data_IF_934019417796
#
_entry.id   IF_934019417796
#
_cell.length_a   1.000
_cell.length_b   1.000
_cell.length_c   1.000
_cell.angle_alpha   90.00
_cell.angle_beta   90.00
_cell.angle_gamma   90.00
#
_symmetry.space_group_name_H-M   'P 1'
#
loop_
_entity.id
_entity.type
_entity.pdbx_description
1 polymer ?
#
# COMPACT_ATOMS: atom_id res chain seq x y z
N UNK A 1 6.47 9.41 -16.09
CA UNK A 1 6.79 8.67 -14.80
C UNK A 1 5.80 8.78 -13.68
N UNK A 2 4.85 7.79 -13.17
CA UNK A 2 3.32 7.71 -12.74
C UNK A 2 3.81 8.26 -11.26
N UNK A 3 3.19 8.81 -10.72
CA UNK A 3 2.93 9.19 -9.23
C UNK A 3 1.31 8.49 -8.56
N UNK A 4 1.51 7.33 -7.85
CA UNK A 4 0.42 6.62 -7.14
C UNK A 4 0.40 7.14 -5.73
N UNK A 5 -1.00 7.74 -5.69
CA UNK A 5 -0.71 8.11 -4.39
C UNK A 5 -2.06 6.90 -3.49
N UNK A 6 -1.86 6.67 -2.42
CA UNK A 6 -2.72 5.90 -1.80
C UNK A 6 -3.99 6.58 -0.89
N UNK A 7 -5.48 6.50 -1.58
CA UNK A 7 -6.56 6.97 -1.09
C UNK A 7 -7.34 6.35 -0.37
N UNK A 8 -7.48 6.51 0.75
CA UNK A 8 -7.89 5.77 2.29
C UNK A 8 -9.32 6.00 2.01
N UNK A 9 -10.08 5.20 2.08
CA UNK A 9 -11.75 5.02 2.16
C UNK A 9 -11.65 4.03 3.54
N UNK A 10 -13.40 4.30 4.29
CA UNK A 10 -13.49 3.60 5.29
C UNK A 10 -14.93 3.25 5.13
N UNK A 11 -16.09 1.99 4.97
CA UNK A 11 -17.00 2.05 5.37
C UNK A 11 -17.75 2.72 6.50
N UNK A 12 -18.70 3.41 6.81
CA UNK A 12 -19.41 4.15 7.41
C UNK A 12 -20.62 3.05 8.14
N UNK A 13 -20.85 2.72 8.81
CA UNK A 13 -22.00 1.52 8.95
C UNK A 13 -23.69 2.35 9.97
N UNK A 14 -23.28 3.43 10.44
CA UNK A 14 -24.34 4.39 10.58
C UNK A 14 -24.85 5.35 9.25
N UNK A 15 -24.10 5.46 8.09
CA UNK A 15 -24.62 6.02 7.20
C UNK A 15 -24.54 5.08 5.89
N UNK A 16 -24.59 3.24 6.49
CA UNK A 16 -24.52 2.89 5.40
C UNK A 16 -23.83 2.88 4.24
N UNK A 17 -22.77 3.79 3.72
CA UNK A 17 -21.50 4.02 2.47
C UNK A 17 -20.47 4.29 2.88
N UNK A 18 -19.45 4.47 2.31
CA UNK A 18 -18.39 5.04 2.32
C UNK A 18 -17.84 5.71 2.38
N UNK A 19 -17.18 6.01 2.78
CA UNK A 19 -16.27 7.91 2.92
C UNK A 19 -15.22 7.65 2.83
N UNK A 20 -14.16 8.96 2.38
CA UNK A 20 -12.86 9.28 2.37
C UNK A 20 -12.46 9.40 3.90
N UNK A 21 -11.21 9.14 4.42
CA UNK A 21 -10.49 9.72 5.46
C UNK A 21 -9.62 10.73 5.21
N UNK A 22 -9.00 10.81 4.09
CA UNK A 22 -8.42 12.35 3.26
C UNK A 22 -8.78 13.68 3.76
N UNK A 23 -7.77 14.14 4.14
CA UNK A 23 -8.70 15.28 4.61
C UNK A 23 -7.04 16.81 4.01
N UNK A 24 -6.97 17.37 3.97
CA UNK A 24 -6.21 18.47 3.44
C UNK A 24 -6.28 19.45 4.85
N UNK A 25 -5.47 19.32 6.05
CA UNK A 25 -5.72 20.15 7.39
C UNK A 25 -7.15 19.95 7.87
N UNK A 26 -8.17 20.85 7.65
CA UNK A 26 -9.41 20.62 8.47
C UNK A 26 -10.67 20.05 7.97
N UNK A 27 -10.58 20.48 6.11
CA UNK A 27 -11.27 19.91 5.07
C UNK A 27 -11.43 18.82 4.85
N UNK A 28 -12.28 17.76 4.62
CA UNK A 28 -12.02 16.58 3.57
C UNK A 28 -11.38 16.84 2.46
N UNK A 29 -10.88 15.97 1.74
CA UNK A 29 -10.23 15.78 0.31
C UNK A 29 -10.58 15.93 -0.81
N UNK A 30 -10.02 15.87 -1.78
CA UNK A 30 -11.03 16.20 -3.32
C UNK A 30 -10.04 15.78 -4.48
N UNK A 31 -10.39 15.46 -5.45
CA UNK A 31 -9.18 14.59 -6.29
C UNK A 31 -8.17 15.61 -6.88
N UNK A 32 -8.47 16.77 -6.78
CA UNK A 32 -7.76 17.81 -6.95
C UNK A 32 -6.73 18.73 -6.07
N UNK A 33 -6.82 17.58 -4.95
CA UNK A 33 -6.11 18.00 -4.36
C UNK A 33 -4.74 16.80 -4.25
N UNK A 34 -4.72 15.89 -4.92
CA UNK A 34 -4.21 15.02 -5.23
C UNK A 34 -3.34 15.27 -6.70
N UNK A 35 -3.72 15.67 -7.61
CA UNK A 35 -3.60 16.23 -8.55
C UNK A 35 -2.45 17.77 -8.63
N UNK A 36 -2.75 19.16 -7.77
CA UNK A 36 -2.11 19.82 -7.63
C UNK A 36 -1.00 19.58 -6.54
N UNK A 37 -0.72 18.11 -6.39
CA UNK A 37 0.99 17.65 -5.49
C UNK A 37 1.10 16.72 -6.41
N UNK A 38 1.02 16.69 -7.72
CA UNK A 38 1.41 16.22 -8.55
C UNK A 38 1.40 14.79 -8.77
N UNK A 39 0.00 14.32 -8.36
CA UNK A 39 0.33 12.77 -8.32
C UNK A 39 -0.70 12.36 -10.00
N UNK A 40 -0.16 11.61 -10.59
CA UNK A 40 -0.78 10.95 -11.62
C UNK A 40 -1.78 9.75 -11.47
N UNK A 41 -1.91 8.94 -10.10
CA UNK A 41 -2.77 8.07 -10.47
C UNK A 41 -3.25 7.70 -8.76
N UNK A 42 -4.78 7.39 -8.48
CA UNK A 42 -4.79 7.20 -7.29
C UNK A 42 -5.40 5.29 -7.32
N UNK A 43 -4.63 4.89 -5.92
CA UNK A 43 -4.97 3.83 -5.72
C UNK A 43 -6.07 3.82 -4.38
N UNK A 44 -7.51 3.67 -4.58
CA UNK A 44 -8.58 3.41 -3.56
C UNK A 44 -8.51 2.54 -2.90
N UNK A 45 -8.39 2.73 -1.46
CA UNK A 45 -8.04 1.27 -0.53
C UNK A 45 -8.22 1.77 1.04
N UNK A 46 -8.25 0.90 1.78
CA UNK A 46 -8.84 0.40 3.02
C UNK A 46 -8.31 -0.04 4.19
N UNK A 47 -7.34 -0.06 3.87
CA UNK A 47 -6.25 -1.41 5.42
C UNK A 47 -6.71 -2.69 4.68
N UNK A 48 -5.97 -3.24 3.93
CA UNK A 48 -5.95 -4.70 3.55
C UNK A 48 -7.46 -5.27 3.88
N UNK A 49 -8.36 -4.32 3.72
CA UNK A 49 -10.79 -4.69 3.47
C UNK A 49 -10.73 -4.27 4.99
N UNK A 50 -9.94 -4.51 5.82
CA UNK A 50 -10.86 -4.26 7.43
C UNK A 50 -11.83 -3.26 7.35
N UNK A 51 -11.70 -2.28 6.41
CA UNK A 51 -12.55 -1.03 6.51
C UNK A 51 -13.62 -1.30 5.08
N UNK A 52 -13.35 -1.91 4.84
CA UNK A 52 -14.28 -2.37 3.67
C UNK A 52 -15.65 -2.78 3.86
N UNK A 53 -17.23 -2.69 3.78
CA UNK A 53 -18.03 -3.52 3.62
C UNK A 53 -17.98 -4.93 3.05
N UNK A 54 -18.80 -5.51 4.21
CA UNK A 54 -18.44 -7.23 4.04
C UNK A 54 -19.94 -8.00 4.47
N UNK A 55 -21.01 -8.04 3.23
CA UNK A 55 -21.70 -8.60 3.96
C UNK A 55 -21.97 -9.87 4.09
N UNK A 56 -21.09 -11.11 3.47
CA UNK A 56 -20.81 -12.06 3.43
C UNK A 56 -19.92 -12.48 2.63
N UNK A 57 -19.42 -13.59 2.82
CA UNK A 57 -18.43 -14.63 1.89
C UNK A 57 -18.72 -15.22 0.59
N UNK A 58 -19.87 -15.04 0.40
CA UNK A 58 -20.76 -15.70 -1.11
C UNK A 58 -20.15 -14.72 -2.04
N UNK A 59 -20.38 -15.28 -3.49
CA UNK A 59 -20.10 -14.79 -4.85
C UNK A 59 -21.65 -13.38 -4.74
N UNK A 60 -22.55 -13.44 -4.26
CA UNK A 60 -23.43 -12.38 -3.90
C UNK A 60 -23.28 -11.32 -3.42
N UNK A 61 -22.47 -11.52 -2.29
CA UNK A 61 -22.44 -10.69 -1.35
C UNK A 61 -20.86 -9.74 -1.89
N UNK A 62 -20.32 -10.36 -2.39
CA UNK A 62 -19.27 -9.76 -3.26
C UNK A 62 -19.42 -9.03 -4.34
N UNK A 63 -20.06 -9.47 -4.74
CA UNK A 63 -20.65 -8.84 -6.36
C UNK A 63 -21.41 -7.33 -5.34
N UNK A 64 -22.53 -7.43 -4.45
CA UNK A 64 -23.14 -6.23 -3.94
C UNK A 64 -21.77 -5.17 -3.56
N UNK A 65 -21.03 -6.00 -2.38
CA UNK A 65 -20.11 -4.96 -1.88
C UNK A 65 -19.18 -4.13 -2.47
N UNK A 66 -19.13 -4.78 -3.87
CA UNK A 66 -17.76 -4.48 -5.07
C UNK A 66 -18.87 -3.31 -5.70
N UNK A 67 -19.76 -3.59 -5.87
CA UNK A 67 -20.93 -2.58 -6.79
C UNK A 67 -20.75 -1.25 -6.08
N UNK A 68 -21.54 -1.54 -4.80
CA UNK A 68 -21.45 -0.36 -3.64
C UNK A 68 -20.01 0.37 -3.65
N UNK A 69 -18.69 -0.01 -3.36
CA UNK A 69 -17.89 0.48 -2.85
C UNK A 69 -17.68 1.39 -4.90
N UNK A 70 -18.01 0.97 -6.19
CA UNK A 70 -17.76 1.45 -6.96
C UNK A 70 -18.61 2.65 -7.49
N UNK A 71 -20.12 2.40 -6.97
CA UNK A 71 -21.38 3.15 -7.39
C UNK A 71 -20.63 4.78 -6.48
N UNK A 72 -20.01 4.48 -5.18
CA UNK A 72 -19.38 5.38 -4.12
C UNK A 72 -18.17 6.08 -5.20
N UNK A 73 -17.76 5.62 -6.01
CA UNK A 73 -16.30 5.98 -6.35
C UNK A 73 -17.03 7.08 -7.15
N UNK A 74 -18.17 6.45 -8.38
CA UNK A 74 -18.40 7.62 -9.16
C UNK A 74 -19.07 8.87 -8.51
N UNK A 75 -19.83 8.64 -7.39
CA UNK A 75 -20.22 9.86 -6.78
C UNK A 75 -19.02 10.98 -6.77
N UNK A 76 -17.57 10.52 -6.89
CA UNK A 76 -16.21 11.79 -6.28
C UNK A 76 -15.92 12.73 -7.40
N UNK A 77 -16.26 12.25 -8.66
CA UNK A 77 -16.08 13.18 -10.31
C UNK A 77 -14.54 12.56 -10.18
N UNK A 78 -14.16 12.26 -10.00
CA UNK A 78 -12.18 11.43 -10.01
C UNK A 78 -12.48 11.28 -12.00
N UNK A 79 -11.84 12.18 -12.55
CA UNK A 79 -10.80 12.79 -13.47
C UNK A 79 -9.79 12.75 -13.37
N UNK A 80 -9.10 11.13 -12.84
CA UNK A 80 -7.63 10.71 -13.14
C UNK A 80 -7.22 9.09 -13.02
N UNK A 81 -7.11 8.10 -13.71
CA UNK A 81 -6.37 6.82 -14.03
C UNK A 81 -6.58 6.21 -12.22
N UNK A 82 -7.28 5.61 -11.99
CA UNK A 82 -7.60 4.66 -10.69
C UNK A 82 -7.37 3.28 -10.77
N UNK A 83 -7.06 2.99 -9.62
CA UNK A 83 -7.22 1.45 -9.24
C UNK A 83 -8.08 1.13 -8.39
N UNK A 84 -8.92 -0.10 -7.60
CA UNK A 84 -9.93 -0.21 -6.65
C UNK A 84 -9.34 -1.56 -5.90
N UNK A 85 -9.29 -1.48 -5.07
CA UNK A 85 -8.65 -2.50 -3.89
C UNK A 85 -9.96 -3.80 -3.67
N UNK A 86 -9.01 -4.82 -4.06
CA UNK A 86 -9.67 -6.23 -3.94
C UNK A 86 -9.46 -6.40 -2.40
N UNK A 87 -10.38 -6.73 -1.59
CA UNK A 87 -10.14 -6.31 -0.30
C UNK A 87 -9.94 -7.70 0.34
N UNK A 88 -8.93 -7.86 1.34
CA UNK A 88 -8.44 -9.78 1.63
C UNK A 88 -8.96 -9.78 2.89
N UNK A 89 -9.17 -8.78 3.83
CA UNK A 89 -9.83 -9.13 5.08
C UNK A 89 -10.97 -8.70 5.77
N UNK A 90 -11.61 -9.45 6.66
CA UNK A 90 -13.18 -8.57 6.66
C UNK A 90 -12.62 -8.07 7.89
N UNK A 91 -13.98 -6.81 8.33
CA UNK A 91 -13.93 -6.16 9.66
C UNK A 91 -12.73 -7.15 10.57
N UNK A 92 -13.33 -7.98 11.20
CA UNK A 92 -12.84 -9.22 12.17
C UNK A 92 -11.54 -9.54 12.08
N UNK A 93 -10.82 -9.57 10.82
CA UNK A 93 -9.46 -9.73 10.85
C UNK A 93 -9.27 -11.21 10.26
N UNK A 94 -10.53 -11.88 9.85
CA UNK A 94 -10.37 -13.41 9.40
C UNK A 94 -10.48 -12.89 7.67
N UNK A 95 -9.92 -14.14 7.12
CA UNK A 95 -9.94 -13.53 5.70
C UNK A 95 -11.31 -13.80 4.86
N UNK A 96 -11.48 -12.74 3.37
CA UNK A 96 -13.16 -12.83 3.17
C UNK A 96 -13.36 -14.50 2.82
N UNK A 97 -12.88 -15.11 1.76
CA UNK A 97 -12.73 -16.04 0.99
C UNK A 97 -11.70 -16.90 1.34
N UNK A 98 -12.04 -18.21 0.78
CA UNK A 98 -10.81 -19.47 0.54
C UNK A 98 -9.79 -18.42 -0.44
N UNK A 99 -8.71 -18.55 -0.53
CA UNK A 99 -7.68 -18.20 -1.19
C UNK A 99 -6.50 -19.96 -1.59
N UNK A 100 -6.75 -20.70 -1.12
CA UNK A 100 -6.08 -22.01 -1.39
C UNK A 100 -6.33 -22.57 -2.81
N UNK A 101 -7.36 -22.83 -3.22
CA UNK A 101 -8.12 -23.11 -4.39
C UNK A 101 -7.88 -22.13 -5.56
N UNK A 102 -7.65 -22.81 -6.89
CA UNK A 102 -7.28 -21.91 -7.35
C UNK A 102 -8.47 -20.71 -8.16
N UNK A 103 -8.39 -19.40 -8.34
CA UNK A 103 -9.17 -18.60 -8.23
C UNK A 103 -10.38 -19.04 -9.61
N UNK A 104 -9.98 -19.42 -10.67
CA UNK A 104 -10.78 -20.38 -11.84
C UNK A 104 -11.78 -21.69 -11.43
N UNK A 105 -11.50 -22.38 -10.47
CA UNK A 105 -11.69 -23.17 -9.85
C UNK A 105 -12.94 -23.24 -8.71
N UNK A 106 -12.81 -22.05 -8.58
CA UNK A 106 -14.18 -21.23 -7.41
C UNK A 106 -15.18 -20.20 -7.96
N UNK A 107 -16.02 -20.03 -9.12
CA UNK A 107 -16.38 -19.38 -9.57
C UNK A 107 -17.63 -18.75 -8.90
N UNK A 108 -17.61 -19.37 -7.36
CA UNK A 108 -18.86 -18.78 -6.71
C UNK A 108 -18.08 -18.12 -5.70
N UNK A 109 -16.68 -17.86 -5.78
CA UNK A 109 -16.28 -17.05 -4.77
C UNK A 109 -16.67 -15.73 -4.61
N UNK A 110 -16.08 -14.82 -3.32
CA UNK A 110 -16.21 -13.61 -2.82
C UNK A 110 -15.79 -12.94 -3.75
N UNK A 111 -14.60 -12.82 -4.09
CA UNK A 111 -13.53 -12.49 -4.35
C UNK A 111 -13.78 -12.20 -6.24
N UNK A 112 -14.14 -12.78 -6.89
CA UNK A 112 -14.79 -12.93 -8.09
C UNK A 112 -16.32 -12.27 -7.88
N UNK A 113 -16.88 -12.10 -7.22
CA UNK A 113 -18.11 -11.45 -7.08
C UNK A 113 -17.81 -10.30 -7.44
N UNK A 114 -16.77 -9.40 -5.92
CA UNK A 114 -16.34 -8.51 -5.79
C UNK A 114 -15.83 -7.62 -7.09
N UNK A 115 -14.81 -7.91 -8.00
CA UNK A 115 -14.56 -7.65 -9.00
C UNK A 115 -15.36 -7.64 -10.32
N UNK A 116 -16.62 -8.70 -10.49
CA UNK A 116 -17.34 -8.83 -11.49
C UNK A 116 -18.89 -7.19 -11.00
N UNK A 117 -18.92 -7.18 -9.36
CA UNK A 117 -19.67 -5.91 -8.91
C UNK A 117 -19.37 -4.65 -9.71
N UNK A 118 -17.92 -4.51 -9.03
CA UNK A 118 -17.13 -3.31 -9.61
C UNK A 118 -17.15 -2.91 -10.91
N UNK A 119 -17.18 -3.89 -11.76
CA UNK A 119 -17.19 -3.69 -12.95
C UNK A 119 -18.66 -3.86 -13.85
N UNK A 120 -19.60 -4.13 -12.95
CA UNK A 120 -21.02 -3.87 -13.41
C UNK A 120 -21.46 -2.25 -13.23
N UNK A 121 -20.64 -1.54 -12.85
CA UNK A 121 -20.51 0.08 -12.95
C UNK A 121 -19.39 0.76 -14.10
N UNK A 122 -19.77 1.21 -14.94
CA UNK A 122 -18.51 2.19 -15.55
C UNK A 122 -18.01 2.89 -14.93
N UNK A 123 -17.09 2.80 -14.13
CA UNK A 123 -16.05 3.74 -13.72
C UNK A 123 -15.14 4.29 -14.76
N UNK A 124 -15.59 5.33 -14.60
CA UNK A 124 -14.51 6.00 -15.41
C UNK A 124 -13.30 6.23 -15.07
N UNK A 125 -11.96 5.97 -16.04
CA UNK A 125 -10.90 6.20 -15.47
C UNK A 125 -9.93 4.69 -14.98
N UNK A 126 -10.95 4.02 -14.61
CA UNK A 126 -10.50 2.75 -13.79
C UNK A 126 -9.57 1.90 -14.59
N UNK A 127 -8.12 1.69 -14.32
CA UNK A 127 -7.29 0.86 -14.63
C UNK A 127 -7.15 -0.27 -14.50
N UNK A 128 -7.91 -0.72 -13.25
CA UNK A 128 -8.16 -1.58 -12.68
C UNK A 128 -7.99 -2.08 -11.69
N UNK A 129 -6.76 -2.99 -10.63
CA UNK A 129 -7.41 -3.59 -9.40
C UNK A 129 -6.15 -3.31 -8.32
N UNK A 130 -5.99 -3.18 -7.34
CA UNK A 130 -5.34 -3.71 -6.00
C UNK A 130 -5.47 -4.81 -5.66
N UNK A 131 -4.84 -6.25 -5.41
CA UNK A 131 -4.28 -7.01 -4.46
C UNK A 131 -4.07 -6.53 -3.15
N UNK A 132 -4.88 -6.29 -2.35
CA UNK A 132 -5.12 -5.55 -0.74
C UNK A 132 -4.19 -6.74 0.16
N UNK A 133 -3.94 -7.64 -0.23
CA UNK A 133 -2.96 -8.63 0.80
C UNK A 133 -1.69 -8.38 0.64
N UNK A 134 -1.31 -7.34 1.76
CA UNK A 134 0.30 -6.66 1.68
C UNK A 134 1.59 -7.68 1.98
N UNK A 135 1.48 -8.67 2.69
CA UNK A 135 2.24 -9.81 3.02
C UNK A 135 3.10 -10.34 1.69
N UNK A 136 4.58 -10.11 2.04
CA UNK A 136 5.06 -10.88 0.79
C UNK A 136 5.60 -12.37 1.14
N UNK A 137 5.12 -12.86 2.31
CA UNK A 137 5.05 -14.23 2.85
C UNK A 137 3.76 -14.88 2.32
N UNK A 138 3.02 -14.72 1.20
CA UNK A 138 1.39 -14.76 0.92
C UNK A 138 1.35 -16.71 0.38
N UNK A 139 2.14 -16.56 -0.54
CA UNK A 139 2.30 -17.55 -1.00
C UNK A 139 3.49 -18.93 -0.74
N UNK A 140 4.42 -18.74 0.57
CA UNK A 140 5.12 -19.12 0.34
C UNK A 140 4.88 -20.62 1.99
N UNK A 141 5.71 -21.04 2.55
CA UNK A 141 5.78 -22.19 3.76
C UNK A 141 5.59 -21.40 4.96
N UNK A 142 5.68 -20.07 4.77
CA UNK A 142 5.78 -18.68 6.20
C UNK A 142 4.48 -18.23 6.41
N UNK A 143 3.67 -18.53 5.29
CA UNK A 143 2.63 -17.34 5.22
C UNK A 143 1.51 -18.25 4.14
N UNK A 144 0.94 -19.30 4.10
CA UNK A 144 0.09 -20.31 3.17
C UNK A 144 -0.99 -19.57 3.25
N UNK A 145 -1.34 -18.47 3.08
CA UNK A 145 -2.58 -17.97 3.13
C UNK A 145 -3.39 -17.59 1.96
N UNK A 146 -2.45 -17.62 0.53
CA UNK A 146 -2.92 -17.31 -0.82
C UNK A 146 -2.24 -18.48 -1.80
N UNK A 147 -2.04 -19.49 -2.62
CA UNK A 147 -2.23 -20.21 -3.17
C UNK A 147 -1.42 -19.43 -4.30
N UNK A 148 -0.07 -19.85 -5.23
CA UNK A 148 0.37 -19.06 -6.51
C UNK A 148 -0.68 -19.30 -7.41
N UNK A 149 -1.64 -20.28 -8.00
CA UNK A 149 -2.54 -20.68 -9.01
C UNK A 149 -3.84 -20.11 -8.34
N UNK A 150 -4.17 -19.55 -6.99
CA UNK A 150 -5.31 -18.56 -7.25
C UNK A 150 -4.58 -16.98 -7.48
N UNK A 151 -3.09 -16.36 -7.23
CA UNK A 151 -3.05 -14.98 -7.99
C UNK A 151 -2.88 -15.60 -9.41
N UNK A 152 -2.37 -16.22 -10.11
CA UNK A 152 -2.56 -16.70 -11.73
C UNK A 152 -3.47 -16.23 -12.23
N UNK A 153 -4.61 -17.04 -11.46
CA UNK A 153 -5.90 -16.99 -11.65
C UNK A 153 -6.46 -15.66 -12.11
N UNK A 154 -6.14 -14.86 -10.79
CA UNK A 154 -6.84 -13.89 -10.68
C UNK A 154 -6.23 -12.61 -11.62
N UNK A 155 -5.03 -12.49 -11.58
CA UNK A 155 -4.49 -11.88 -12.62
C UNK A 155 -5.29 -12.33 -14.53
N UNK A 156 -5.07 -13.33 -14.80
CA UNK A 156 -5.79 -13.87 -15.73
C UNK A 156 -7.23 -13.37 -16.21
N UNK A 157 -7.89 -13.26 -14.97
CA UNK A 157 -9.22 -12.83 -15.09
C UNK A 157 -9.23 -11.39 -15.08
N UNK A 158 -8.53 -10.88 -14.49
CA UNK A 158 -8.71 -9.61 -14.37
C UNK A 158 -8.24 -8.77 -15.78
N UNK A 159 -6.86 -9.33 -16.26
CA UNK A 159 -6.67 -9.24 -17.84
C UNK A 159 -7.48 -9.78 -18.72
N UNK A 160 -8.62 -10.42 -18.43
CA UNK A 160 -9.65 -10.99 -19.16
C UNK A 160 -10.43 -9.82 -19.72
N UNK A 161 -10.62 -8.76 -18.52
CA UNK A 161 -11.27 -7.08 -19.09
C UNK A 161 -10.38 -6.41 -19.27
N UNK A 162 -9.42 -6.22 -19.62
CA UNK A 162 -8.44 -5.45 -19.92
C UNK A 162 -7.76 -4.71 -19.10
N UNK A 163 -8.29 -5.06 -18.00
CA UNK A 163 -7.56 -4.60 -16.60
C UNK A 163 -6.83 -4.84 -15.84
N UNK A 164 -5.86 -4.11 -15.31
CA UNK A 164 -4.13 -4.13 -14.60
C UNK A 164 -4.67 -4.61 -13.43
N UNK A 165 -3.67 -4.96 -12.26
CA UNK A 165 -3.71 -6.05 -11.28
C UNK A 165 -2.29 -5.17 -10.20
N UNK A 166 -2.49 -4.44 -9.46
CA UNK A 166 -1.02 -4.10 -8.93
C UNK A 166 -1.24 -4.86 -7.22
N UNK A 167 -0.38 -4.54 -7.13
CA UNK A 167 0.46 -4.90 -5.36
C UNK A 167 1.71 -4.54 -4.85
N UNK A 168 1.40 -4.25 -3.78
CA UNK A 168 2.26 -3.31 -2.79
C UNK A 168 2.30 -4.00 -1.65
N UNK A 169 3.90 -5.13 -1.56
CA UNK A 169 4.02 -5.92 -0.99
C UNK A 169 4.67 -4.86 0.26
N UNK A 170 4.41 -5.55 1.70
CA UNK A 170 5.40 -5.34 2.72
C UNK A 170 6.51 -6.71 2.94
N UNK A 171 7.91 -5.74 2.83
CA UNK A 171 8.90 -6.87 3.12
C UNK A 171 8.80 -7.27 4.80
N UNK A 172 8.36 -6.32 5.83
CA UNK A 172 8.27 -6.32 7.09
C UNK A 172 6.76 -7.35 7.88
N UNK A 173 7.68 -7.92 8.93
CA UNK A 173 6.47 -8.81 9.72
C UNK A 173 6.73 -8.43 11.20
N UNK A 174 5.60 -8.12 12.17
CA UNK A 174 5.79 -8.27 12.99
C UNK A 174 6.81 -7.53 14.37
N UNK A 175 7.94 -7.55 14.30
CA UNK A 175 8.77 -6.51 15.20
C UNK A 175 10.03 -6.23 14.39
N UNK A 176 10.43 -6.36 12.95
CA UNK A 176 11.55 -6.54 12.25
C UNK A 176 11.14 -6.10 10.82
N UNK A 177 11.79 -5.66 9.93
CA UNK A 177 11.52 -5.85 8.27
C UNK A 177 12.61 -7.33 8.07
N UNK A 178 12.32 -7.86 6.94
CA UNK A 178 13.27 -8.74 6.12
C UNK A 178 14.18 -7.94 5.82
N UNK A 179 15.52 -8.57 5.67
CA UNK A 179 16.32 -8.00 5.27
C UNK A 179 16.82 -9.06 3.83
N UNK A 180 17.89 -8.29 2.88
CA UNK A 180 17.86 -8.61 1.22
C UNK A 180 18.34 -10.70 1.29
N UNK A 181 19.49 -10.30 2.30
CA UNK A 181 19.50 -12.26 2.50
C UNK A 181 17.96 -13.29 2.33
N UNK A 182 17.10 -12.71 3.38
CA UNK A 182 15.60 -13.47 3.40
C UNK A 182 14.66 -12.92 1.95
N UNK A 183 14.83 -11.79 1.49
CA UNK A 183 13.92 -11.34 0.13
C UNK A 183 14.78 -12.57 -0.97
N UNK A 184 15.91 -12.48 -0.88
CA UNK A 184 16.75 -13.53 -2.42
C UNK A 184 16.28 -15.11 -1.97
N UNK A 185 15.20 -15.43 -0.76
CA UNK A 185 15.32 -16.94 -0.48
C UNK A 185 13.52 -16.87 -0.55
N UNK A 186 12.87 -17.52 -2.10
CA UNK A 186 11.93 -17.93 -2.22
C UNK A 186 10.79 -18.67 -1.52
N UNK A 187 11.40 -18.88 -0.31
CA UNK A 187 10.57 -19.47 1.22
C UNK A 187 10.27 -18.21 1.75
N UNK A 188 11.04 -17.13 1.79
CA UNK A 188 10.80 -16.05 2.89
C UNK A 188 10.31 -14.67 2.11
N UNK A 189 10.07 -14.89 0.26
CA UNK A 189 9.40 -13.89 -0.33
C UNK A 189 8.74 -14.39 -1.23
N UNK A 190 7.44 -14.18 -1.26
CA UNK A 190 6.51 -14.70 -2.30
C UNK A 190 6.45 -13.55 -3.88
N UNK A 191 7.21 -12.72 -3.21
CA UNK A 191 7.57 -11.31 -4.76
C UNK A 191 8.25 -12.50 -5.48
N UNK A 192 9.03 -12.91 -5.41
CA UNK A 192 9.47 -13.61 -6.36
C UNK A 192 8.82 -14.82 -7.21
N UNK A 193 8.05 -15.73 -6.70
CA UNK A 193 6.98 -16.77 -7.54
C UNK A 193 6.04 -16.17 -7.89
N UNK A 194 5.24 -14.89 -7.37
CA UNK A 194 4.13 -13.99 -8.11
C UNK A 194 3.91 -12.71 -8.47
N UNK A 195 5.52 -11.99 -7.92
CA UNK A 195 5.67 -10.73 -8.74
C UNK A 195 5.32 -10.66 -10.21
N UNK A 196 5.61 -11.90 -11.04
CA UNK A 196 5.29 -11.86 -12.60
C UNK A 196 3.55 -11.94 -12.85
N UNK A 197 2.70 -11.83 -11.83
CA UNK A 197 1.39 -12.07 -12.31
C UNK A 197 0.69 -10.35 -11.74
N UNK A 198 1.58 -9.68 -11.79
CA UNK A 198 1.06 -8.17 -11.47
C UNK A 198 1.28 -7.39 -12.63
N UNK A 199 1.04 -6.30 -12.70
CA UNK A 199 1.64 -5.22 -13.69
C UNK A 199 2.14 -4.27 -13.17
N UNK A 200 2.26 -3.72 -12.03
CA UNK A 200 2.71 -2.98 -11.16
C UNK A 200 3.26 -3.62 -9.82
N UNK A 201 4.47 -3.78 -9.45
CA UNK A 201 4.37 -4.12 -7.85
C UNK A 201 5.13 -2.69 -7.11
N UNK A 202 5.01 -2.11 -6.40
CA UNK A 202 5.58 -1.35 -5.26
C UNK A 202 6.34 -1.62 -4.12
N UNK A 203 7.18 -2.17 -4.24
CA UNK A 203 7.69 -3.03 -2.68
C UNK A 203 7.84 -1.85 -1.76
N UNK A 204 7.14 -2.11 -0.14
CA UNK A 204 7.84 -1.28 0.76
C UNK A 204 8.74 -1.72 1.63
N UNK A 205 9.66 -0.93 1.44
CA UNK A 205 11.24 -1.08 2.14
C UNK A 205 10.96 -0.95 3.77
N UNK A 206 9.58 -0.50 4.12
CA UNK A 206 9.19 -0.48 5.72
C UNK A 206 10.22 0.37 6.68
N UNK A 207 11.77 1.14 5.92
CA UNK A 207 12.12 1.91 6.39
C UNK A 207 12.11 2.76 7.55
N UNK A 208 11.07 3.30 7.95
CA UNK A 208 10.64 4.59 8.20
C UNK A 208 9.90 3.63 9.53
N UNK A 209 9.26 2.55 9.70
CA UNK A 209 7.99 1.87 10.77
C UNK A 209 9.15 0.97 11.21
N UNK A 210 9.93 0.43 10.80
CA UNK A 210 11.20 -0.70 11.71
C UNK A 210 12.56 0.00 12.07
N UNK A 211 12.46 0.08 13.29
CA UNK A 211 14.26 -0.17 13.99
C UNK A 211 14.79 -1.22 13.60
N UNK A 212 14.39 -2.39 13.46
CA UNK A 212 15.33 -3.47 13.09
C UNK A 212 15.17 -4.17 11.92
N UNK A 213 16.22 -5.12 11.28
CA UNK A 213 15.81 -5.60 10.33
C UNK A 213 16.31 -7.39 10.97
N UNK A 214 16.06 -8.12 10.19
CA UNK A 214 16.15 -9.87 10.16
C UNK A 214 16.90 -10.17 8.83
N UNK A 215 18.31 -10.51 9.09
CA UNK A 215 19.12 -11.14 7.68
C UNK A 215 19.12 -12.92 8.48
N UNK A 216 19.40 -13.43 7.20
CA UNK A 216 19.74 -15.00 7.49
C UNK A 216 21.00 -15.24 8.70
N UNK A 217 20.74 -15.67 9.69
CA UNK A 217 21.64 -16.01 10.77
C UNK A 217 21.98 -15.15 11.93
N UNK A 218 21.24 -13.59 11.63
CA UNK A 218 21.40 -12.65 12.32
C UNK A 218 20.16 -11.58 12.47
N UNK A 219 19.34 -12.30 13.47
CA UNK A 219 18.17 -11.40 13.60
C UNK A 219 18.12 -10.02 14.38
N UNK A 220 17.75 -9.30 14.12
CA UNK A 220 17.20 -8.17 14.92
C UNK A 220 18.16 -6.83 14.97
N UNK A 221 19.11 -7.13 13.87
CA UNK A 221 20.03 -6.00 13.38
C UNK A 221 19.51 -4.26 13.48
N UNK A 222 20.11 -3.80 13.78
CA UNK A 222 19.68 -2.05 13.41
C UNK A 222 19.42 -1.97 11.76
N UNK A 223 18.00 -1.30 11.80
CA UNK A 223 18.25 -0.84 10.16
C UNK A 223 18.26 0.53 9.90
N UNK A 224 19.75 0.42 9.43
CA UNK A 224 20.36 1.54 9.26
C UNK A 224 20.05 1.77 7.79
N UNK A 225 20.43 3.56 7.45
CA UNK A 225 20.76 4.09 6.26
C UNK A 225 20.77 2.82 5.08
N UNK A 226 22.19 2.39 5.43
CA UNK A 226 23.15 1.68 4.36
C UNK A 226 22.47 0.33 3.96
N UNK A 227 21.88 0.13 4.96
CA UNK A 227 20.79 -1.44 4.48
C UNK A 227 19.46 -1.03 3.92
N UNK A 228 18.87 0.28 3.87
CA UNK A 228 17.80 0.84 2.90
C UNK A 228 18.49 0.98 1.50
N UNK A 229 19.89 1.59 1.68
CA UNK A 229 20.15 1.75 0.03
C UNK A 229 20.14 0.13 -0.58
N UNK A 230 20.75 -0.65 0.38
CA UNK A 230 20.64 -1.70 -0.23
C UNK A 230 19.83 -2.82 -0.50
N UNK A 231 18.48 -2.54 0.09
CA UNK A 231 16.89 -2.49 -0.28
C UNK A 231 16.60 -2.51 -1.59
N UNK A 232 16.84 -0.68 -1.19
CA UNK A 232 16.54 -0.22 -2.83
C UNK A 232 17.28 -1.12 -3.73
N UNK A 233 18.79 -0.78 -4.06
CA UNK A 233 19.83 -1.49 -4.85
C UNK A 233 19.20 -3.00 -5.23
N UNK A 234 18.68 -4.08 -4.17
CA UNK A 234 17.95 -5.11 -4.46
C UNK A 234 16.77 -5.15 -5.61
N UNK A 235 15.72 -3.94 -4.90
CA UNK A 235 14.17 -3.43 -5.76
C UNK A 235 14.66 -3.81 -7.19
N UNK A 236 15.71 -2.57 -7.33
CA UNK A 236 15.97 -1.81 -8.38
C UNK A 236 16.67 -2.85 -9.49
N UNK A 237 18.09 -4.13 -9.14
CA UNK A 237 18.94 -4.32 -10.10
C UNK A 237 18.55 -5.76 -9.63
N UNK A 238 18.60 -6.61 -9.12
CA UNK A 238 18.28 -7.81 -8.79
C UNK A 238 16.36 -8.29 -9.03
N UNK A 239 15.22 -7.63 -8.06
CA UNK A 239 14.42 -8.47 -8.12
C UNK A 239 13.97 -8.37 -9.75
N UNK A 240 14.26 -7.57 -10.33
CA UNK A 240 13.38 -7.76 -11.77
C UNK A 240 13.85 -8.54 -12.90
N UNK A 241 15.17 -9.43 -12.28
CA UNK A 241 15.70 -10.36 -13.14
C UNK A 241 15.02 -11.60 -12.49
N UNK A 242 14.58 -11.62 -11.30
CA UNK A 242 14.16 -12.79 -11.12
C UNK A 242 12.86 -13.02 -10.93
N UNK A 243 11.66 -11.78 -11.40
CA UNK A 243 10.64 -11.83 -11.40
C UNK A 243 10.84 -12.23 -13.40
N UNK A 244 10.11 -13.72 -13.77
CA UNK A 244 10.12 -14.22 -14.76
C UNK A 244 8.74 -13.63 -15.72
N UNK A 245 8.94 -11.83 -15.52
CA UNK A 245 8.04 -11.56 -16.92
C UNK A 245 8.08 -10.22 -16.61
N UNK A 246 8.77 -9.84 -18.35
CA UNK A 246 9.45 -8.67 -18.61
C UNK A 246 8.04 -7.19 -18.73
N UNK A 247 7.17 -7.57 -18.77
CA UNK A 247 6.09 -6.45 -18.46
C UNK A 247 5.80 -5.83 -16.90
N UNK A 248 5.91 -6.83 -16.33
CA UNK A 248 5.72 -6.49 -14.62
C UNK A 248 6.99 -5.21 -14.64
N UNK A 249 6.35 -4.10 -14.49
CA UNK A 249 6.92 -2.91 -13.37
C UNK A 249 7.31 -3.23 -12.00
N UNK A 250 8.35 -3.03 -11.57
CA UNK A 250 8.94 -2.88 -10.21
C UNK A 250 9.25 -1.90 -10.09
N UNK A 251 8.66 -1.14 -8.92
CA UNK A 251 9.31 0.05 -8.26
C UNK A 251 8.98 0.00 -6.45
N UNK A 252 9.06 1.06 -6.08
CA UNK A 252 9.16 0.97 -4.28
C UNK A 252 7.73 2.00 -3.93
N UNK A 253 7.46 1.39 -2.58
CA UNK A 253 6.63 2.42 -1.97
C UNK A 253 7.58 3.65 -1.34
N UNK A 254 7.25 4.81 -1.31
CA UNK A 254 7.25 6.07 -0.52
C UNK A 254 6.91 6.09 0.75
N UNK A 255 7.08 6.02 1.75
CA UNK A 255 6.48 6.00 3.34
C UNK A 255 6.83 7.27 3.91
N UNK A 256 5.43 7.83 4.14
CA UNK A 256 5.65 9.05 5.39
C UNK A 256 3.97 8.77 6.10
N UNK A 257 3.96 9.42 7.21
CA UNK A 257 2.59 9.67 8.58
C UNK A 257 2.99 10.67 8.83
N UNK A 258 1.34 11.02 9.75
CA UNK A 258 1.47 12.07 10.16
C UNK A 258 2.01 12.93 11.41
N UNK A 259 3.34 11.72 11.88
CA UNK A 259 4.20 11.69 12.79
C UNK A 259 5.31 13.20 12.39
N UNK A 260 5.39 13.43 10.95
CA UNK A 260 6.00 14.47 10.43
C UNK A 260 5.12 15.76 10.78
N UNK A 261 3.90 15.64 10.71
CA UNK A 261 3.10 16.93 11.42
C UNK A 261 3.83 17.69 13.03
N UNK A 262 4.19 16.68 14.01
CA UNK A 262 4.57 16.85 15.05
C UNK A 262 3.55 17.80 16.27
N UNK A 263 2.16 16.97 15.84
CA UNK A 263 0.84 17.32 16.36
C UNK A 263 0.78 17.30 18.17
N UNK A 264 1.21 18.15 18.77
CA UNK A 264 1.29 18.47 20.36
C UNK A 264 -0.23 17.49 21.05
N UNK A 265 0.42 16.78 21.80
CA UNK A 265 -0.67 15.78 22.64
C UNK A 265 -0.22 15.92 23.89
N UNK A 266 -1.59 16.13 25.53
CA UNK A 266 -1.28 15.70 26.64
C UNK A 266 -1.79 14.62 26.84
N UNK A 267 -2.50 13.92 25.83
CA UNK A 267 -3.20 12.46 26.40
C UNK A 267 -3.78 11.69 25.38
N UNK A 268 -3.97 10.44 25.39
CA UNK A 268 -4.08 9.78 24.26
C UNK A 268 -5.23 10.21 23.36
N UNK A 269 -6.40 10.67 24.00
CA UNK A 269 -7.53 11.10 22.59
C UNK A 269 -7.36 12.43 22.47
N UNK A 270 -6.66 12.99 22.82
CA UNK A 270 -6.16 14.37 22.21
C UNK A 270 -5.17 14.12 20.84
N UNK A 271 -4.64 13.03 20.32
CA UNK A 271 -4.36 12.71 19.05
C UNK A 271 -5.30 12.64 18.01
N UNK A 272 -5.23 12.96 16.53
CA UNK A 272 -6.05 12.35 15.94
C UNK A 272 -6.19 10.80 15.60
N UNK A 273 -7.30 10.74 14.92
CA UNK A 273 -7.42 9.12 14.64
C UNK A 273 -6.20 8.29 13.98
N UNK A 274 -6.29 6.94 14.67
CA UNK A 274 -5.07 6.04 13.86
C UNK A 274 -3.28 6.95 14.62
N UNK A 275 -3.53 7.65 15.69
CA UNK A 275 -2.12 7.93 16.09
C UNK A 275 -2.30 7.58 17.72
N UNK A 276 -0.98 8.04 18.07
CA UNK A 276 -0.93 7.63 19.45
C UNK A 276 0.02 8.71 20.19
N UNK A 277 -0.88 9.35 21.53
CA UNK A 277 0.61 9.98 22.02
C UNK A 277 1.66 9.42 22.83
N UNK A 278 2.84 10.01 22.40
CA UNK A 278 4.09 10.12 23.27
C UNK A 278 4.16 10.59 24.46
N UNK A 279 3.98 10.10 25.93
CA UNK A 279 3.72 10.75 27.13
C UNK A 279 5.23 11.74 27.29
N UNK A 280 6.48 11.14 26.68
CA UNK A 280 7.70 11.30 27.11
C UNK A 280 7.92 12.78 26.17
N UNK A 281 7.63 12.99 25.02
CA UNK A 281 7.55 14.51 24.40
C UNK A 281 6.77 14.95 23.52
N UNK A 282 5.59 14.83 24.32
CA UNK A 282 3.90 14.71 24.28
C UNK A 282 3.70 15.26 22.99
N UNK A 283 3.90 14.30 21.94
CA UNK A 283 3.43 14.82 20.34
C UNK A 283 2.89 12.97 20.31
N UNK A 284 1.95 13.25 19.04
CA UNK A 284 1.07 12.46 18.91
C UNK A 284 2.21 11.27 17.28
N UNK A 285 2.18 10.35 17.34
CA UNK A 285 2.85 9.33 16.25
C UNK A 285 2.20 8.70 15.20
N UNK A 286 2.00 8.19 14.30
CA UNK A 286 1.79 7.15 13.55
C UNK A 286 3.03 6.35 13.53
N UNK A 287 2.87 5.12 12.63
CA UNK A 287 3.67 3.65 12.68
C UNK A 287 5.04 3.96 12.41
N UNK A 288 5.64 5.35 12.45
CA UNK A 288 6.94 5.41 12.34
C UNK A 288 7.74 4.68 13.46
N UNK A 289 9.02 5.05 13.12
CA UNK A 289 9.46 4.00 14.40
C UNK A 289 10.47 5.18 15.36
N UNK A 290 10.30 6.32 14.73
CA UNK A 290 10.65 7.34 15.75
C UNK A 290 9.46 8.27 16.25
N UNK A 291 9.22 9.21 17.44
CA UNK A 291 7.96 9.98 17.38
C UNK A 291 8.53 11.33 17.42
N UNK A 292 9.26 11.39 17.69
CA UNK A 292 9.61 13.37 17.13
C UNK A 292 9.74 13.47 15.74
N UNK A 293 8.81 14.34 15.39
CA UNK A 293 8.85 15.08 13.61
C UNK A 293 9.82 15.11 12.88
N UNK A 294 11.09 15.72 13.53
CA UNK A 294 12.34 15.97 12.20
C UNK A 294 12.87 14.70 12.14
N UNK A 295 13.03 13.95 13.00
CA UNK A 295 13.16 12.74 12.67
C UNK A 295 12.89 12.03 11.92
N UNK A 296 11.30 11.56 12.28
CA UNK A 296 10.34 11.11 10.96
C UNK A 296 10.85 11.96 9.86
N UNK A 297 10.68 13.02 9.67
CA UNK A 297 11.01 13.54 8.50
C UNK A 297 12.44 13.17 7.54
N UNK A 298 13.24 12.91 8.88
CA UNK A 298 14.67 13.18 7.93
C UNK A 298 14.74 11.25 7.61
N UNK A 299 13.78 9.90 8.25
CA UNK A 299 13.82 9.12 7.72
C UNK A 299 13.42 8.70 6.46
N UNK A 300 11.97 9.86 6.12
CA UNK A 300 11.36 9.85 4.94
C UNK A 300 12.06 10.31 3.68
N UNK A 301 12.76 11.26 3.75
CA UNK A 301 13.68 12.02 3.24
C UNK A 301 15.21 11.24 2.87
N UNK A 302 15.21 10.27 3.64
CA UNK A 302 16.11 8.97 3.58
C UNK A 302 15.58 7.93 2.41
N UNK A 303 14.61 8.15 1.90
CA UNK A 303 14.16 7.58 0.50
C UNK A 303 14.61 7.85 -0.48
N UNK A 304 14.32 9.61 -0.27
CA UNK A 304 14.88 9.97 -1.60
C UNK A 304 16.32 10.11 -1.58
N UNK A 305 16.40 10.01 -0.56
CA UNK A 305 18.46 9.96 -1.01
C UNK A 305 19.38 8.90 -0.94
N UNK A 306 18.37 7.50 -0.47
CA UNK A 306 18.84 6.10 -0.87
C UNK A 306 18.33 5.93 -1.62
N UNK A 307 17.26 6.47 -2.98
CA UNK A 307 17.29 6.59 -4.67
C UNK A 307 18.42 6.70 -5.47
N UNK A 308 18.75 7.88 -4.63
CA UNK A 308 20.26 8.69 -5.41
C UNK A 308 21.08 8.13 -5.08
N UNK A 309 21.96 7.29 -3.92
CA UNK A 309 22.46 7.15 -3.85
C UNK A 309 22.73 5.38 -4.19
N UNK A 310 21.64 4.71 -4.26
CA UNK A 310 21.45 3.70 -5.22
C UNK A 310 21.72 4.11 -7.08
N UNK A 311 21.36 4.93 -7.10
CA UNK A 311 21.95 5.50 -8.90
C UNK A 311 20.46 5.65 -9.81
N UNK A 312 19.07 4.79 -9.20
CA UNK A 312 18.29 4.97 -9.92
C UNK A 312 16.94 5.92 -9.49
N UNK A 313 16.47 6.15 -10.31
CA UNK A 313 16.13 7.52 -10.91
C UNK A 313 14.37 6.45 -11.21
N UNK A 314 13.50 5.79 -10.51
CA UNK A 314 12.34 4.96 -10.95
C UNK A 314 11.24 5.84 -11.55
N UNK A 315 11.00 4.68 -12.58
CA UNK A 315 9.67 5.39 -13.46
C UNK A 315 8.60 5.83 -12.87
N UNK A 316 8.20 4.74 -12.04
CA UNK A 316 7.00 5.03 -11.14
C UNK A 316 6.80 4.56 -9.37
N UNK A 317 6.46 5.67 -8.73
CA UNK A 317 6.43 5.31 -7.38
C UNK A 317 4.91 5.00 -6.95
N UNK A 318 4.68 4.43 -5.85
CA UNK A 318 3.72 4.84 -5.01
C UNK A 318 3.82 5.65 -4.19
N UNK A 319 3.26 6.37 -2.80
CA UNK A 319 3.25 7.05 -1.76
C UNK A 319 2.39 7.04 -0.94
N UNK A 320 2.66 6.31 0.26
CA UNK A 320 1.80 6.41 1.44
C UNK A 320 2.23 7.50 2.44
N UNK A 321 1.33 8.08 2.34
CA UNK A 321 1.71 9.36 3.56
C UNK A 321 0.29 9.64 4.38
N UNK A 322 -0.54 8.59 5.06
CA UNK A 322 -1.36 8.55 5.60
C UNK A 322 -2.99 8.98 5.07
N UNK A 323 -3.74 10.16 6.03
CA UNK A 323 -4.51 10.59 5.77
C UNK A 323 -4.86 12.18 5.81
N UNK A 324 -3.55 12.83 5.69
CA UNK A 324 -3.59 14.50 5.80
C UNK A 324 -2.27 14.36 4.75
N UNK A 325 -3.31 15.38 3.56
CA UNK A 325 -1.89 15.99 2.76
C UNK A 325 -0.64 17.05 2.91
N UNK A 326 -1.02 17.08 4.34
CA UNK A 326 0.22 18.52 5.25
C UNK A 326 1.34 17.62 4.99
N UNK A 327 1.55 16.32 5.47
CA UNK A 327 2.36 15.13 5.43
C UNK A 327 3.34 15.33 4.29
N UNK A 328 2.46 15.42 2.74
CA UNK A 328 2.97 15.89 1.16
C UNK A 328 3.64 17.02 1.30
N UNK A 329 2.89 18.18 1.83
CA UNK A 329 3.47 19.46 1.72
C UNK A 329 4.63 19.65 2.60
N UNK A 330 4.80 19.23 3.86
CA UNK A 330 6.16 19.31 4.74
C UNK A 330 6.72 18.58 3.73
N UNK A 331 7.02 17.70 3.50
CA UNK A 331 8.17 16.42 2.28
C UNK A 331 8.28 17.41 1.68
N UNK A 332 7.21 18.19 0.53
CA UNK A 332 7.67 18.64 -0.44
C UNK A 332 8.55 19.85 -0.52
N UNK A 333 8.25 21.05 0.75
CA UNK A 333 9.23 22.01 1.19
C UNK A 333 10.87 21.36 1.52
N UNK A 334 10.86 20.63 2.43
CA UNK A 334 11.95 19.85 3.00
C UNK A 334 13.07 19.23 1.45
N UNK A 335 12.02 18.19 1.16
CA UNK A 335 12.99 18.04 0.18
C UNK A 335 13.49 18.96 -1.29
N UNK A 336 12.65 19.94 -1.05
CA UNK A 336 13.07 21.23 -2.08
C UNK A 336 14.47 21.89 -1.58
N UNK A 337 14.49 21.86 0.19
CA UNK A 337 15.09 23.41 0.83
C UNK A 337 16.40 22.41 0.56
N UNK A 338 16.16 20.97 0.90
CA UNK A 338 17.79 20.05 1.61
C UNK A 338 18.18 19.33 0.31
N UNK A 339 17.65 18.79 -0.62
CA UNK A 339 17.69 18.12 -1.41
C UNK A 339 17.55 18.31 -3.20
N UNK A 340 17.18 19.58 -2.90
CA UNK A 340 16.72 20.50 -4.70
C UNK A 340 16.22 19.79 -5.16
N UNK A 341 15.21 18.75 -5.10
CA UNK A 341 14.25 17.91 -5.54
C UNK A 341 12.71 17.59 -5.16
N UNK A 342 12.22 17.61 -5.85
CA UNK A 342 10.28 17.49 -5.00
C UNK A 342 10.58 16.12 -4.40
N UNK A 343 9.53 16.20 -3.67
CA UNK A 343 9.02 14.64 -2.87
C UNK A 343 8.55 13.75 -3.50
N UNK A 344 7.19 14.40 -3.99
CA UNK A 344 6.36 14.06 -4.62
C UNK A 344 7.31 14.39 -6.27
#
# INVERSE_FOLDING_TARGET
MAKFALWWIRWNEDLRTYESRMKVGGRKATVNDFQERGFDRVVVLDGEGRNSHCSGSLYSNGYNDGRELAEWILTRDIDMPLYITIPFYRPDGKQRDQTQASFSSVPDSYYRGWIDGVLSVDVNKMMGFYWSYESSLQTGPHGENVSKEFIQGLYSYVHGYGQELIWIPSTGGGTSDRGVSYLNDPNYDGILNIGGYFDYIFVQPNYYQYQKLDEKGNPGLPYTYEKLVEKIRWVHEELPRDINNPNTTISIEMEVDRTVLGIHCTYPSACPEGMNCDSNIYTCYEHCREHQSQKAINYALDYVRALNDAGWKPSDLAYYFSTDFKVIDILQEKCWRELNEPYV
#
